data_IF_012844266424
#
_entry.id   IF_012844266424
#
_cell.length_a   1.000
_cell.length_b   1.000
_cell.length_c   1.000
_cell.angle_alpha   90.00
_cell.angle_beta   90.00
_cell.angle_gamma   90.00
#
_symmetry.space_group_name_H-M   'P 1'
#
loop_
_entity.id
_entity.type
_entity.pdbx_description
1 polymer ?
#
# COMPACT_ATOMS: atom_id res chain seq x y z
N UNK A 1 -12.26 4.43 -3.46
CA UNK A 1 -11.99 3.87 -4.42
C UNK A 1 -10.72 4.24 -4.51
N UNK A 2 -9.06 2.88 -4.35
CA UNK A 2 -8.26 3.54 -4.68
C UNK A 2 -7.86 3.72 -6.25
N UNK A 3 -7.30 5.03 -6.56
CA UNK A 3 -7.09 5.32 -8.08
C UNK A 3 -6.40 4.25 -8.90
N UNK A 4 -6.89 3.88 -10.12
CA UNK A 4 -6.72 2.49 -10.61
C UNK A 4 -4.80 2.61 -10.73
N UNK A 5 -4.28 3.76 -10.76
CA UNK A 5 -2.74 3.60 -10.72
C UNK A 5 -2.15 2.69 -9.41
N UNK A 6 -2.46 2.83 -8.04
CA UNK A 6 -2.68 2.52 -6.89
C UNK A 6 -2.42 1.11 -7.11
N UNK A 7 -3.75 0.95 -7.22
CA UNK A 7 -3.72 -0.95 -7.53
C UNK A 7 -2.90 -1.36 -8.20
N UNK A 8 -2.81 -0.70 -9.46
CA UNK A 8 -2.07 -1.67 -10.22
C UNK A 8 -0.56 -1.59 -9.61
N UNK A 9 0.14 -0.20 -9.14
CA UNK A 9 1.69 -0.43 -8.42
C UNK A 9 1.35 -1.64 -7.31
N UNK A 10 0.49 -1.74 -6.26
CA UNK A 10 0.16 -2.73 -5.31
C UNK A 10 0.13 -4.19 -5.68
N UNK A 11 -0.39 -4.48 -6.64
CA UNK A 11 -0.29 -5.59 -7.44
C UNK A 11 0.89 -6.22 -8.47
N UNK A 12 1.90 -5.01 -8.43
CA UNK A 12 3.26 -5.21 -9.55
C UNK A 12 4.26 -5.26 -8.34
N UNK A 13 3.73 -5.01 -6.78
CA UNK A 13 4.41 -5.32 -5.51
C UNK A 13 5.54 -4.65 -5.82
N UNK A 14 5.52 -3.13 -6.41
CA UNK A 14 5.54 -2.16 -6.28
C UNK A 14 5.87 -1.23 -5.40
N UNK A 15 4.55 -0.88 -4.69
CA UNK A 15 4.35 -0.17 -3.19
C UNK A 15 3.53 -1.59 -2.70
N UNK A 16 3.06 -1.51 -1.10
CA UNK A 16 2.90 -1.57 -0.16
C UNK A 16 2.52 -0.88 0.77
N UNK A 17 2.26 -1.60 1.53
CA UNK A 17 1.40 -0.55 3.37
C UNK A 17 2.10 -1.37 4.46
N UNK A 18 2.32 -0.70 5.53
CA UNK A 18 3.16 -0.85 6.63
C UNK A 18 1.60 -1.18 7.77
N UNK A 19 1.64 -1.76 8.87
CA UNK A 19 0.91 -2.24 9.64
C UNK A 19 0.11 -0.99 9.95
N UNK A 20 0.74 0.38 10.36
CA UNK A 20 0.13 1.67 10.67
C UNK A 20 -0.32 2.08 9.20
N UNK A 21 -0.55 1.90 8.27
CA UNK A 21 -1.24 2.02 6.96
C UNK A 21 -0.08 3.19 6.06
N UNK A 22 1.19 2.78 6.39
CA UNK A 22 2.05 4.07 5.87
C UNK A 22 2.57 3.55 4.32
N UNK A 23 2.36 4.34 3.29
CA UNK A 23 2.88 3.43 2.55
C UNK A 23 4.22 3.23 1.93
N UNK A 24 4.51 1.84 1.97
CA UNK A 24 6.11 1.93 1.68
C UNK A 24 6.00 1.58 0.27
N UNK A 25 7.25 2.27 -0.34
CA UNK A 25 7.79 1.81 -1.86
C UNK A 25 9.11 1.33 -1.75
N UNK A 26 8.73 0.42 -3.16
CA UNK A 26 10.18 -0.09 -4.20
C UNK A 26 11.04 0.94 -4.33
N UNK A 27 12.07 0.44 -3.85
CA UNK A 27 13.66 1.23 -4.68
C UNK A 27 13.26 1.35 -5.98
N UNK A 28 12.64 0.40 -6.61
CA UNK A 28 12.68 0.60 -7.88
C UNK A 28 11.65 1.52 -8.78
N UNK A 29 11.21 1.94 -7.57
CA UNK A 29 9.41 2.94 -7.63
C UNK A 29 10.57 4.20 -7.55
N UNK A 30 10.77 5.05 -8.83
CA UNK A 30 10.95 6.56 -8.91
C UNK A 30 9.92 7.57 -8.00
N UNK A 31 10.35 8.32 -7.33
CA UNK A 31 9.88 9.26 -6.32
C UNK A 31 9.21 9.82 -7.37
N UNK A 32 9.48 10.40 -8.32
CA UNK A 32 8.49 11.16 -9.41
C UNK A 32 7.21 10.55 -9.75
N UNK A 33 7.18 9.47 -9.68
CA UNK A 33 5.95 8.37 -10.19
C UNK A 33 4.81 8.44 -9.21
N UNK A 34 5.22 8.37 -7.92
CA UNK A 34 4.01 8.63 -6.66
C UNK A 34 4.20 9.96 -6.90
N UNK A 35 4.66 11.27 -7.32
CA UNK A 35 4.66 12.27 -7.06
C UNK A 35 3.56 12.97 -8.42
N UNK A 36 3.65 12.01 -9.45
CA UNK A 36 2.68 12.33 -10.50
C UNK A 36 1.46 11.64 -10.67
N UNK A 37 1.23 10.19 -9.78
CA UNK A 37 0.16 9.89 -9.50
C UNK A 37 -0.67 10.62 -8.33
N UNK A 38 -0.38 11.57 -7.91
CA UNK A 38 -0.42 11.71 -6.98
C UNK A 38 -0.82 11.97 -5.19
N UNK A 39 -0.20 10.58 -5.27
CA UNK A 39 0.15 10.41 -3.71
C UNK A 39 1.57 10.78 -3.30
N UNK A 40 0.98 11.85 -2.25
CA UNK A 40 2.83 12.24 -1.66
C UNK A 40 3.14 11.57 -0.81
N UNK A 41 4.27 11.33 -0.75
CA UNK A 41 4.82 10.15 0.45
C UNK A 41 4.60 9.76 1.45
N UNK A 42 3.72 10.94 2.41
CA UNK A 42 3.12 11.04 3.69
C UNK A 42 1.77 9.91 3.51
N UNK A 43 1.57 9.41 2.35
CA UNK A 43 -0.01 9.01 2.08
C UNK A 43 -0.05 8.04 2.96
N UNK A 44 -1.14 7.93 3.88
CA UNK A 44 -1.53 6.86 4.78
C UNK A 44 -2.55 6.55 4.54
N UNK A 45 -3.06 5.16 4.43
CA UNK A 45 -4.23 4.46 3.71
C UNK A 45 -4.86 4.73 5.22
N UNK A 46 -6.03 5.04 5.53
CA UNK A 46 -6.35 5.38 6.34
C UNK A 46 -7.57 3.98 6.58
N UNK A 47 -6.99 3.01 7.08
CA UNK A 47 -7.77 2.03 8.16
C UNK A 47 -9.28 2.52 8.46
N UNK A 48 -9.59 3.71 8.53
CA UNK A 48 -10.33 4.25 9.69
C UNK A 48 -11.63 4.18 8.94
N UNK A 49 -11.92 3.80 8.07
CA UNK A 49 -13.56 2.60 7.19
C UNK A 49 -13.58 1.80 7.73
N UNK A 50 -12.68 0.61 8.33
CA UNK A 50 -12.40 -0.32 8.28
C UNK A 50 -12.88 -0.26 10.26
N UNK A 51 -14.20 -0.10 10.45
CA UNK A 51 -14.53 -0.27 12.02
C UNK A 51 -15.23 -1.23 12.24
N UNK A 52 -14.76 -2.75 11.47
CA UNK A 52 -14.61 -4.34 11.85
C UNK A 52 -13.36 -4.31 11.99
N UNK A 53 -13.30 -5.03 13.32
CA UNK A 53 -12.05 -5.40 14.06
C UNK A 53 -11.90 -6.89 13.27
N UNK A 54 -12.26 -7.45 12.84
CA UNK A 54 -12.03 -8.96 12.49
C UNK A 54 -11.62 -8.64 10.76
N UNK A 55 -11.96 -7.88 9.51
CA UNK A 55 -11.65 -7.33 8.20
C UNK A 55 -10.30 -6.69 9.00
N UNK A 56 -9.96 -5.72 9.69
CA UNK A 56 -8.43 -5.22 9.99
C UNK A 56 -8.07 -6.33 9.98
N UNK A 57 -7.71 -7.16 11.12
CA UNK A 57 -7.03 -8.22 10.76
C UNK A 57 -6.70 -9.10 9.58
N UNK A 58 -8.21 -9.67 8.92
CA UNK A 58 -7.60 -9.88 7.83
C UNK A 58 -6.92 -9.43 7.03
N UNK A 59 -7.01 -8.17 6.85
CA UNK A 59 -5.97 -7.33 5.87
C UNK A 59 -4.53 -6.94 6.15
N UNK A 60 -4.87 -6.90 7.56
CA UNK A 60 -3.16 -6.63 8.32
C UNK A 60 -2.29 -8.34 7.97
N UNK A 61 -3.02 -9.37 8.11
CA UNK A 61 -2.67 -10.96 7.92
C UNK A 61 -2.05 -10.86 6.31
N UNK A 62 -3.28 -10.68 5.24
CA UNK A 62 -2.79 -10.43 4.07
C UNK A 62 -2.06 -9.16 3.62
N UNK A 63 -1.79 -8.27 3.87
CA UNK A 63 -0.53 -7.14 4.15
C UNK A 63 0.75 -7.58 4.23
N UNK A 64 1.15 -8.47 5.47
CA UNK A 64 2.08 -9.10 5.88
C UNK A 64 2.30 -10.12 4.47
N UNK A 65 1.34 -11.08 4.42
CA UNK A 65 2.22 -11.38 3.09
C UNK A 65 2.16 -11.08 2.16
N UNK A 66 1.59 -10.12 1.72
CA UNK A 66 1.88 -9.39 0.38
C UNK A 66 3.52 -8.70 0.79
N UNK A 67 4.00 -7.74 1.99
CA UNK A 67 4.66 -7.58 2.14
C UNK A 67 6.22 -8.78 1.54
N UNK A 68 6.01 -9.90 2.16
CA UNK A 68 7.18 -10.66 2.04
C UNK A 68 7.13 -11.80 0.95
N UNK A 69 5.77 -11.95 0.04
CA UNK A 69 5.91 -12.51 -1.06
C UNK A 69 5.94 -11.68 -2.48
N UNK A 70 4.97 -10.37 -2.32
CA UNK A 70 4.73 -10.11 -3.56
C UNK A 70 5.36 -8.86 -3.39
N UNK A 71 5.65 -7.59 -2.52
CA UNK A 71 6.33 -6.55 -2.66
C UNK A 71 8.10 -6.69 -2.80
N UNK A 72 8.29 -6.16 -3.82
CA UNK A 72 9.83 -6.65 -4.59
C UNK A 72 10.78 -5.02 -3.90
N UNK A 73 11.23 -5.12 -2.26
CA UNK A 73 12.49 -4.47 -1.71
C UNK A 73 13.15 -3.52 -2.50
#
# INVERSE_FOLDING_TARGET
MLCSHVDKLFDQGLITFDDKGQIMRSKHLPISLLQKIGIPDNSKLLFRNLTDKNKKTEILEYMKYHREKIFKK
#
